data_IF_123115739774
#
_entry.id   IF_123115739774
#
_cell.length_a   1.000
_cell.length_b   1.000
_cell.length_c   1.000
_cell.angle_alpha   90.00
_cell.angle_beta   90.00
_cell.angle_gamma   90.00
#
_symmetry.space_group_name_H-M   'P 1'
#
loop_
_entity.id
_entity.type
_entity.pdbx_description
1 polymer ?
#
# COMPACT_ATOMS: atom_id res chain seq x y z
N UNK A 1 -36.62 2.31 -16.06
CA UNK A 1 -35.36 2.46 -15.24
C UNK A 1 -34.00 3.05 -16.45
N UNK A 2 -33.03 3.74 -15.92
CA UNK A 2 -31.93 3.92 -17.02
C UNK A 2 -30.88 3.26 -16.26
N UNK A 3 -30.37 2.33 -17.21
CA UNK A 3 -29.05 1.67 -16.60
C UNK A 3 -27.62 2.88 -15.88
N UNK A 4 -27.60 2.64 -15.08
CA UNK A 4 -26.36 2.95 -14.61
C UNK A 4 -25.42 3.64 -15.45
N UNK A 5 -25.05 2.33 -16.48
CA UNK A 5 -24.13 2.78 -17.50
C UNK A 5 -24.01 4.23 -18.66
N UNK A 6 -25.66 4.54 -18.31
CA UNK A 6 -26.42 5.60 -19.33
C UNK A 6 -26.20 6.88 -18.16
N UNK A 7 -25.77 7.15 -17.13
CA UNK A 7 -26.08 7.95 -16.04
C UNK A 7 -24.74 8.98 -16.30
N UNK A 8 -24.79 10.08 -17.13
CA UNK A 8 -24.02 11.26 -17.06
C UNK A 8 -23.15 10.91 -15.73
N UNK A 9 -21.11 11.06 -15.67
CA UNK A 9 -20.40 10.80 -15.06
C UNK A 9 -20.61 9.44 -14.50
N UNK A 10 -21.20 8.55 -14.29
CA UNK A 10 -21.31 7.37 -13.71
C UNK A 10 -20.17 6.81 -14.54
N UNK A 11 -19.62 6.75 -15.54
CA UNK A 11 -18.60 5.96 -16.40
C UNK A 11 -17.23 6.40 -16.65
N UNK A 12 -16.27 5.78 -16.85
CA UNK A 12 -15.01 6.19 -17.50
C UNK A 12 -14.38 5.20 -17.85
N UNK A 13 -13.09 5.25 -18.60
CA UNK A 13 -12.50 4.53 -19.51
C UNK A 13 -11.02 4.41 -18.44
N UNK A 14 -10.86 3.10 -18.77
CA UNK A 14 -10.23 2.53 -18.38
C UNK A 14 -8.19 3.24 -18.37
N UNK A 15 -8.25 4.14 -19.82
CA UNK A 15 -7.19 5.38 -19.43
C UNK A 15 -7.58 6.48 -18.49
N UNK A 16 -8.69 7.04 -18.03
CA UNK A 16 -8.87 8.16 -17.40
C UNK A 16 -8.97 7.15 -15.84
N UNK A 17 -9.35 6.25 -15.52
CA UNK A 17 -9.20 5.87 -14.54
C UNK A 17 -7.71 5.64 -14.00
N UNK A 18 -6.80 5.09 -14.84
CA UNK A 18 -5.33 5.14 -14.48
C UNK A 18 -4.81 6.71 -14.64
N UNK A 19 -5.36 7.60 -15.14
CA UNK A 19 -5.00 8.91 -14.95
C UNK A 19 -5.62 9.62 -14.07
N UNK A 20 -6.45 9.65 -13.56
CA UNK A 20 -7.43 9.99 -12.05
C UNK A 20 -6.85 9.55 -11.02
N UNK A 21 -6.80 8.30 -10.65
CA UNK A 21 -6.91 7.42 -9.87
C UNK A 21 -5.24 6.84 -9.29
N UNK A 22 -4.36 7.19 -10.65
CA UNK A 22 -3.14 6.48 -10.20
C UNK A 22 -3.09 5.16 -10.52
N UNK A 23 -4.09 4.56 -10.79
CA UNK A 23 -4.11 2.60 -10.94
C UNK A 23 -3.34 1.76 -12.14
N UNK A 24 -2.98 1.31 -11.74
CA UNK A 24 -2.03 0.65 -13.44
C UNK A 24 -2.72 -0.20 -13.81
N UNK A 25 -2.46 -0.62 -15.20
CA UNK A 25 -3.05 -1.83 -16.07
C UNK A 25 -3.22 -2.95 -15.59
N UNK A 26 -2.30 -3.38 -14.55
CA UNK A 26 -2.62 -4.53 -14.30
C UNK A 26 -3.46 -4.80 -12.77
N UNK A 27 -3.80 -3.64 -12.36
CA UNK A 27 -4.70 -3.14 -11.09
C UNK A 27 -5.77 -3.64 -11.10
N UNK A 28 -5.97 -3.10 -12.55
CA UNK A 28 -7.42 -2.62 -13.34
C UNK A 28 -8.15 -4.11 -13.68
N UNK A 29 -7.38 -4.80 -14.59
CA UNK A 29 -7.32 -6.08 -14.89
C UNK A 29 -7.51 -6.79 -13.84
N UNK A 30 -6.95 -6.78 -13.09
CA UNK A 30 -6.77 -8.35 -12.02
C UNK A 30 -8.38 -7.65 -11.48
N UNK A 31 -8.76 -6.27 -11.19
CA UNK A 31 -9.79 -6.20 -10.32
C UNK A 31 -11.30 -6.47 -11.50
N UNK A 32 -10.84 -6.33 -12.26
CA UNK A 32 -11.73 -7.07 -13.13
C UNK A 32 -12.15 -8.50 -13.19
N UNK A 33 -11.11 -9.46 -13.44
CA UNK A 33 -11.04 -10.92 -13.43
C UNK A 33 -11.28 -11.07 -11.99
N UNK A 34 -11.37 -10.40 -10.94
CA UNK A 34 -11.48 -10.85 -9.31
C UNK A 34 -13.43 -10.52 -9.36
N UNK A 35 -14.16 -9.74 -10.41
CA UNK A 35 -15.27 -9.55 -10.15
C UNK A 35 -15.42 -8.04 -9.69
N UNK A 36 -14.37 -7.61 -9.04
CA UNK A 36 -14.81 -6.28 -8.77
C UNK A 36 -15.07 -4.80 -9.26
N UNK A 37 -14.46 -5.27 -10.72
CA UNK A 37 -14.83 -4.07 -11.43
C UNK A 37 -15.58 -4.79 -12.65
N UNK A 38 -16.65 -4.20 -13.17
CA UNK A 38 -17.82 -4.47 -14.24
C UNK A 38 -17.44 -3.69 -15.26
N UNK A 39 -17.30 -3.92 -16.48
CA UNK A 39 -16.72 -3.49 -17.42
C UNK A 39 -17.62 -3.76 -18.48
N UNK A 40 -17.49 -2.71 -19.80
CA UNK A 40 -17.90 -3.24 -21.17
C UNK A 40 -17.07 -2.91 -22.19
N UNK A 41 -16.29 -3.56 -22.84
CA UNK A 41 -15.12 -3.39 -24.07
C UNK A 41 -16.19 -2.68 -25.36
N UNK A 42 -14.96 -1.20 -25.75
CA UNK A 42 -15.54 -0.47 -27.14
C UNK A 42 -14.43 -0.96 -28.06
N UNK A 43 -14.46 -0.20 -28.72
CA UNK A 43 -13.43 -0.30 -29.77
C UNK A 43 -13.42 1.07 -30.58
N UNK A 44 -12.08 2.08 -30.32
CA UNK A 44 -12.13 3.27 -31.05
C UNK A 44 -10.86 3.47 -32.31
N UNK A 45 -11.28 3.05 -33.43
CA UNK A 45 -10.13 2.71 -34.74
C UNK A 45 -9.48 2.14 -34.62
N UNK A 46 -9.96 0.60 -34.06
CA UNK A 46 -9.24 -0.70 -34.04
C UNK A 46 -8.86 -0.84 -32.67
N UNK A 47 -9.04 0.28 -31.41
CA UNK A 47 -8.06 0.04 -30.62
C UNK A 47 -9.05 -0.37 -29.38
N UNK A 48 -9.03 -1.33 -28.55
CA UNK A 48 -9.84 -2.06 -27.70
C UNK A 48 -10.08 -1.10 -26.23
N UNK A 49 -10.80 -0.56 -26.18
CA UNK A 49 -10.93 0.28 -24.29
C UNK A 49 -12.03 -0.50 -23.38
N UNK A 50 -11.99 -0.33 -22.24
CA UNK A 50 -12.63 -0.78 -21.35
C UNK A 50 -13.59 0.73 -20.81
N UNK A 51 -14.61 0.27 -20.84
CA UNK A 51 -15.84 1.51 -20.10
C UNK A 51 -16.06 0.43 -18.42
N UNK A 52 -15.99 1.15 -17.66
CA UNK A 52 -15.74 1.32 -16.01
C UNK A 52 -16.66 2.04 -15.54
N UNK A 53 -17.56 1.28 -14.52
CA UNK A 53 -18.20 2.03 -13.08
C UNK A 53 -17.65 3.28 -12.84
N UNK A 54 -17.49 4.46 -12.32
CA UNK A 54 -17.26 5.14 -11.22
C UNK A 54 -17.05 4.64 -10.07
N UNK A 55 -17.85 4.57 -9.38
CA UNK A 55 -17.93 4.06 -8.11
C UNK A 55 -17.54 2.67 -7.85
N UNK A 56 -17.30 1.90 -8.89
CA UNK A 56 -16.23 0.72 -8.28
C UNK A 56 -14.93 1.13 -8.60
N UNK A 57 -14.58 1.52 -9.43
CA UNK A 57 -13.09 2.15 -9.17
C UNK A 57 -12.80 3.17 -7.94
N UNK A 58 -13.55 4.29 -7.66
CA UNK A 58 -13.66 4.89 -5.88
C UNK A 58 -13.43 3.29 -4.91
N UNK A 59 -13.93 2.28 -5.15
CA UNK A 59 -14.04 1.64 -3.75
C UNK A 59 -13.12 1.18 -3.95
N UNK A 60 -12.36 0.42 -5.47
CA UNK A 60 -11.17 -0.33 -5.77
C UNK A 60 -10.12 0.70 -4.78
N UNK A 61 -10.10 1.96 -5.26
CA UNK A 61 -8.95 3.08 -4.77
C UNK A 61 -9.04 3.24 -3.71
N UNK A 62 -10.31 3.01 -2.66
CA UNK A 62 -10.28 2.86 -0.95
C UNK A 62 -10.05 1.81 -0.54
N UNK A 63 -9.98 0.51 -0.84
CA UNK A 63 -9.31 -0.45 -0.71
C UNK A 63 -7.68 -0.32 -0.71
N UNK A 64 -7.47 0.19 -1.69
CA UNK A 64 -6.08 -0.44 -2.15
C UNK A 64 -5.36 0.79 -1.27
N UNK A 65 -6.08 2.23 -0.57
CA UNK A 65 -5.54 2.73 0.27
C UNK A 65 -5.66 2.25 1.85
N UNK A 66 -6.71 1.91 1.99
CA UNK A 66 -6.57 1.06 3.52
C UNK A 66 -6.19 -0.01 3.90
N UNK A 67 -5.37 -0.73 2.72
CA UNK A 67 -4.61 -1.84 2.76
C UNK A 67 -3.27 -1.36 3.20
N UNK A 68 -2.64 -0.56 2.00
CA UNK A 68 -1.95 0.62 2.11
C UNK A 68 -1.35 0.98 3.75
N UNK A 69 -2.37 1.71 4.10
CA UNK A 69 -1.90 2.23 5.26
C UNK A 69 -2.32 1.10 6.51
N UNK A 70 -2.35 0.57 6.47
CA UNK A 70 -2.27 -0.91 7.28
C UNK A 70 -1.40 -0.88 7.67
N UNK A 71 -0.47 -1.72 6.29
CA UNK A 71 1.23 -1.99 5.77
C UNK A 71 2.04 -1.01 6.64
N UNK A 72 1.40 0.11 6.44
CA UNK A 72 2.13 1.20 7.21
C UNK A 72 1.85 1.37 8.40
N UNK A 73 1.29 1.15 9.30
CA UNK A 73 1.12 1.25 10.38
C UNK A 73 1.56 -0.08 10.98
N UNK A 74 1.90 -1.14 10.53
CA UNK A 74 2.18 -2.44 11.49
C UNK A 74 4.12 -2.20 10.85
N UNK A 75 4.32 -1.98 10.04
CA UNK A 75 5.95 -1.20 9.46
C UNK A 75 6.35 -0.42 10.85
N UNK A 76 5.58 0.76 11.31
CA UNK A 76 6.00 1.45 11.97
C UNK A 76 6.28 1.10 13.16
N UNK A 77 5.28 -0.26 13.92
CA UNK A 77 5.12 -0.32 14.82
C UNK A 77 6.53 -1.04 15.08
N UNK A 78 6.46 -2.33 14.40
CA UNK A 78 7.84 -3.22 13.71
C UNK A 78 8.89 -2.36 14.46
N UNK A 79 9.42 -0.96 13.73
CA UNK A 79 10.26 -0.17 13.66
C UNK A 79 10.94 0.55 14.78
N UNK A 80 9.64 1.02 15.95
CA UNK A 80 9.25 1.25 17.03
C UNK A 80 9.93 0.50 17.90
N UNK A 81 9.19 -1.23 18.03
CA UNK A 81 10.10 -2.12 18.15
C UNK A 81 11.39 -2.30 18.85
N UNK A 82 12.13 -2.47 17.27
CA UNK A 82 13.47 -2.63 17.39
C UNK A 82 14.00 -1.54 17.68
N UNK A 83 13.96 -0.22 17.64
CA UNK A 83 14.66 0.76 18.20
C UNK A 83 14.63 0.69 20.04
N UNK A 84 13.38 0.06 20.39
CA UNK A 84 13.56 0.31 22.17
C UNK A 84 14.52 -0.90 22.24
N UNK A 85 14.35 -2.19 21.64
CA UNK A 85 15.15 -2.95 21.86
C UNK A 85 16.90 -2.57 21.62
N UNK A 86 17.07 -1.39 20.51
CA UNK A 86 18.07 -1.43 20.13
C UNK A 86 18.92 -0.19 21.91
N UNK A 87 18.17 0.04 22.24
CA UNK A 87 18.29 1.17 23.11
C UNK A 87 18.29 0.52 24.34
N UNK A 88 18.05 -0.79 25.00
CA UNK A 88 17.96 -1.87 25.82
C UNK A 88 19.67 -2.68 25.77
N UNK A 89 19.77 -3.24 24.26
CA UNK A 89 20.83 -3.51 24.09
C UNK A 89 22.51 -2.83 24.49
N UNK A 90 22.05 -0.87 23.79
CA UNK A 90 22.85 -0.47 24.06
C UNK A 90 23.44 -0.34 25.34
N UNK A 91 22.34 0.21 26.34
CA UNK A 91 22.95 0.27 27.79
C UNK A 91 23.53 -0.53 28.54
N UNK A 92 22.94 -2.25 28.11
CA UNK A 92 23.39 -3.10 28.41
C UNK A 92 25.09 -3.40 27.92
N UNK A 93 25.34 -2.94 26.88
CA UNK A 93 27.02 -3.08 26.53
C UNK A 93 27.84 -2.44 27.08
N UNK A 94 27.24 -0.91 27.53
CA UNK A 94 27.47 -0.01 28.30
C UNK A 94 28.28 -0.46 29.70
N UNK A 95 27.13 -1.39 30.20
CA UNK A 95 27.59 -1.70 31.48
C UNK A 95 28.48 -3.03 31.33
N UNK A 96 28.46 -4.00 30.42
CA UNK A 96 29.17 -4.67 30.17
C UNK A 96 30.42 -3.81 29.94
N UNK A 97 31.07 -2.73 29.21
CA UNK A 97 32.38 -2.14 29.09
C UNK A 97 32.68 -1.95 30.14
N UNK A 98 32.18 -1.02 31.29
CA UNK A 98 31.97 -0.52 32.32
C UNK A 98 32.97 -1.67 33.08
N UNK A 99 31.97 -2.85 33.54
CA UNK A 99 32.90 -4.11 34.02
C UNK A 99 34.02 -4.31 33.32
N UNK A 100 34.34 -3.81 32.64
CA UNK A 100 35.55 -5.01 31.82
C UNK A 100 36.47 -3.89 32.06
N UNK A 101 36.50 -2.74 31.66
CA UNK A 101 37.37 -1.80 32.48
C UNK A 101 37.84 -1.93 34.07
N UNK A 102 36.73 -1.71 34.79
CA UNK A 102 37.18 -1.86 36.42
C UNK A 102 38.11 -3.34 36.49
N UNK A 103 37.79 -4.43 35.95
CA UNK A 103 38.40 -5.36 36.09
C UNK A 103 39.56 -5.79 35.22
N UNK A 104 39.99 -5.11 34.32
CA UNK A 104 41.18 -4.91 33.39
C UNK A 104 41.87 -3.96 34.67
N UNK A 105 41.43 -3.05 35.18
CA UNK A 105 41.98 -2.40 35.88
C UNK A 105 42.82 -2.67 37.52
N UNK A 106 41.84 -3.91 38.02
CA UNK A 106 42.12 -4.56 39.42
C UNK A 106 42.97 -5.63 39.07
N UNK A 107 42.87 -6.55 37.27
CA UNK A 107 44.08 -7.07 37.22
C UNK A 107 45.25 -6.77 36.69
N UNK A 108 45.20 -5.87 36.06
CA UNK A 108 46.23 -4.88 35.36
C UNK A 108 47.63 -4.05 36.28
N UNK A 109 47.09 -4.21 37.74
CA UNK A 109 47.66 -2.88 38.33
C UNK A 109 47.84 -1.77 37.95
#
# INVERSE_FOLDING_TARGET
MDSIWKQKGATLSDKSARQEFGLTQEEIFTAMRAGKLQFQQNSMHGNPWFRLLRHEVEALVKEKSGKAGLKKKQLQKELADLNKEARKIKSRLKAIERRRAELTKELGG
#
